data_IF_139678491807
#
_entry.id   IF_139678491807
#
_cell.length_a   1.000
_cell.length_b   1.000
_cell.length_c   1.000
_cell.angle_alpha   90.00
_cell.angle_beta   90.00
_cell.angle_gamma   90.00
#
_symmetry.space_group_name_H-M   'P 1'
#
loop_
_entity.id
_entity.type
_entity.pdbx_description
1 polymer ?
#
# COMPACT_ATOMS: atom_id res chain seq x y z
N UNK A 1 -89.77 -54.02 14.63
CA UNK A 1 -88.77 -53.84 13.29
C UNK A 1 -88.69 -53.01 12.43
N UNK A 2 -89.82 -52.21 12.60
CA UNK A 2 -89.90 -51.20 11.50
C UNK A 2 -89.64 -50.05 11.66
N UNK A 3 -89.79 -49.60 12.98
CA UNK A 3 -89.35 -48.29 13.35
C UNK A 3 -87.64 -47.64 12.92
N UNK A 4 -86.90 -48.96 13.26
CA UNK A 4 -85.44 -48.40 12.69
C UNK A 4 -85.05 -48.46 11.31
N UNK A 5 -86.18 -49.07 10.54
CA UNK A 5 -85.57 -48.93 9.23
C UNK A 5 -86.31 -47.94 8.73
N UNK A 6 -87.48 -46.98 8.99
CA UNK A 6 -87.74 -46.00 8.68
C UNK A 6 -86.42 -45.14 8.90
N UNK A 7 -85.82 -44.85 9.99
CA UNK A 7 -85.10 -44.07 10.50
C UNK A 7 -83.52 -44.08 10.00
N UNK A 8 -83.36 -45.38 9.26
CA UNK A 8 -82.48 -45.72 8.25
C UNK A 8 -82.47 -44.96 6.84
N UNK A 9 -83.72 -45.15 6.40
CA UNK A 9 -83.95 -44.34 5.31
C UNK A 9 -84.17 -42.98 5.50
N UNK A 10 -84.48 -42.34 6.23
CA UNK A 10 -84.42 -40.90 6.81
C UNK A 10 -82.87 -40.18 6.88
N UNK A 11 -81.63 -41.13 7.40
CA UNK A 11 -80.54 -40.78 7.71
C UNK A 11 -80.06 -40.88 6.66
N UNK A 12 -80.02 -42.31 5.84
CA UNK A 12 -79.54 -42.27 4.08
C UNK A 12 -80.44 -41.02 3.30
N UNK A 13 -81.42 -40.60 3.23
CA UNK A 13 -82.10 -39.66 2.47
C UNK A 13 -81.33 -38.36 3.08
N UNK A 14 -81.35 -38.30 3.92
CA UNK A 14 -80.66 -37.07 4.36
C UNK A 14 -78.85 -36.45 4.30
N UNK A 15 -78.56 -37.60 4.32
CA UNK A 15 -77.20 -37.40 3.81
C UNK A 15 -77.02 -37.72 2.68
N UNK A 16 -77.71 -37.93 1.69
CA UNK A 16 -77.90 -37.97 -0.10
C UNK A 16 -78.15 -37.06 -0.23
N UNK A 17 -79.17 -35.86 0.34
CA UNK A 17 -79.68 -34.55 0.00
C UNK A 17 -78.08 -33.66 0.54
N UNK A 18 -77.52 -33.84 1.63
CA UNK A 18 -76.90 -33.35 1.89
C UNK A 18 -75.19 -33.35 1.04
N UNK A 19 -74.98 -34.65 0.61
CA UNK A 19 -74.21 -34.56 -0.14
C UNK A 19 -74.26 -34.15 -1.45
N UNK A 20 -75.70 -33.81 -2.06
CA UNK A 20 -76.45 -33.20 -3.42
C UNK A 20 -76.30 -31.92 -3.19
N UNK A 21 -76.14 -30.97 -1.96
CA UNK A 21 -75.84 -29.58 -1.85
C UNK A 21 -74.43 -28.96 -1.69
N UNK A 22 -73.81 -29.97 -1.34
CA UNK A 22 -72.43 -29.27 -1.00
C UNK A 22 -71.68 -29.13 -2.39
N UNK A 23 -72.43 -29.71 -3.28
CA UNK A 23 -71.78 -29.49 -4.40
C UNK A 23 -71.75 -27.98 -5.61
N UNK A 24 -71.09 -27.06 -4.90
CA UNK A 24 -71.10 -25.48 -5.88
C UNK A 24 -70.11 -26.22 -6.93
N UNK A 25 -70.47 -26.68 -7.93
CA UNK A 25 -69.42 -26.53 -8.90
C UNK A 25 -69.26 -25.55 -9.72
N UNK A 26 -68.07 -25.19 -10.51
CA UNK A 26 -68.13 -23.69 -11.06
C UNK A 26 -68.88 -23.63 -11.98
N UNK A 27 -69.20 -22.76 -12.18
CA UNK A 27 -69.73 -21.95 -13.54
C UNK A 27 -69.69 -22.57 -14.52
N UNK A 28 -69.75 -22.55 -15.75
CA UNK A 28 -69.46 -22.87 -17.39
C UNK A 28 -68.97 -21.81 -17.82
N UNK A 29 -67.79 -22.28 -18.17
CA UNK A 29 -66.88 -21.05 -18.78
C UNK A 29 -65.57 -20.97 -17.82
N UNK A 30 -66.15 -21.18 -16.43
CA UNK A 30 -64.87 -21.38 -15.25
C UNK A 30 -63.57 -22.41 -15.00
N UNK A 31 -63.01 -22.55 -15.45
CA UNK A 31 -61.81 -23.01 -15.11
C UNK A 31 -60.82 -22.76 -13.12
N UNK A 32 -61.20 -23.78 -12.59
CA UNK A 32 -59.99 -23.29 -11.47
C UNK A 32 -59.14 -24.13 -11.61
N UNK A 33 -57.51 -23.10 -11.36
CA UNK A 33 -56.40 -23.42 -11.36
C UNK A 33 -55.59 -23.06 -10.40
N UNK A 34 -54.52 -23.83 -9.61
CA UNK A 34 -54.11 -23.08 -8.15
C UNK A 34 -52.89 -23.27 -8.79
N UNK A 35 -51.99 -22.12 -9.71
CA UNK A 35 -50.84 -21.56 -9.87
C UNK A 35 -50.12 -21.62 -8.50
N UNK A 36 -48.47 -22.51 -8.60
CA UNK A 36 -47.87 -22.39 -7.97
C UNK A 36 -46.33 -21.47 -8.16
N UNK A 37 -46.19 -20.39 -8.26
CA UNK A 37 -45.11 -19.61 -8.59
C UNK A 37 -43.56 -20.37 -7.67
N UNK A 38 -42.73 -20.75 -8.37
CA UNK A 38 -41.59 -20.89 -7.61
C UNK A 38 -40.14 -20.80 -8.27
N UNK A 39 -39.89 -19.70 -7.12
CA UNK A 39 -38.35 -19.00 -7.93
C UNK A 39 -37.21 -19.17 -6.92
N UNK A 40 -36.23 -19.43 -6.97
CA UNK A 40 -34.69 -19.82 -6.88
C UNK A 40 -34.73 -18.51 -6.25
N UNK A 41 -34.60 -17.92 -4.88
CA UNK A 41 -34.30 -16.45 -4.47
C UNK A 41 -32.76 -16.55 -3.89
N UNK A 42 -32.14 -15.51 -4.26
CA UNK A 42 -31.04 -15.08 -4.44
C UNK A 42 -30.33 -13.95 -3.55
N UNK A 43 -30.20 -13.90 -2.54
CA UNK A 43 -30.21 -12.75 -1.41
C UNK A 43 -28.33 -11.90 -1.96
N UNK A 44 -28.69 -10.85 -1.98
CA UNK A 44 -27.80 -9.68 -2.43
C UNK A 44 -27.82 -8.63 -0.88
N UNK A 45 -26.30 -9.13 -1.04
CA UNK A 45 -25.99 -8.45 0.46
C UNK A 45 -24.81 -7.27 0.30
N UNK A 46 -24.98 -6.02 1.01
CA UNK A 46 -23.36 -5.38 1.13
C UNK A 46 -22.21 -6.33 1.49
N UNK A 47 -20.87 -6.12 1.04
CA UNK A 47 -19.82 -7.01 2.02
C UNK A 47 -19.61 -5.90 2.85
N UNK A 48 -20.10 -4.83 3.06
CA UNK A 48 -19.18 -3.93 4.50
C UNK A 48 -21.03 -3.49 4.95
N UNK A 49 -20.77 -3.01 6.19
CA UNK A 49 -21.68 -1.97 6.67
C UNK A 49 -21.67 -0.62 6.62
N UNK A 50 -22.96 0.17 6.17
CA UNK A 50 -22.74 1.17 5.98
C UNK A 50 -23.96 1.87 6.10
N UNK A 51 -24.36 3.55 5.79
CA UNK A 51 -25.68 3.70 5.30
C UNK A 51 -25.82 3.94 3.91
N UNK A 52 -27.27 3.25 3.24
CA UNK A 52 -27.38 3.77 1.96
C UNK A 52 -27.72 5.11 1.56
N UNK A 53 -27.09 5.50 0.40
CA UNK A 53 -27.39 6.97 -0.32
C UNK A 53 -27.95 6.90 -1.62
N UNK A 54 -28.30 5.73 -2.00
CA UNK A 54 -29.64 5.82 -3.25
C UNK A 54 -30.04 3.94 -3.45
N UNK A 55 -30.75 3.94 -3.72
CA UNK A 55 -31.46 2.74 -4.41
C UNK A 55 -32.32 2.83 -5.48
N UNK A 56 -31.52 2.52 -6.16
CA UNK A 56 -31.69 2.63 -8.32
C UNK A 56 -32.48 1.76 -8.73
N UNK A 57 -33.48 0.79 -7.68
CA UNK A 57 -34.03 -0.05 -8.39
C UNK A 57 -35.58 0.27 -7.42
N UNK A 58 -36.56 -0.60 -8.99
CA UNK A 58 -38.11 -1.01 -7.66
C UNK A 58 -38.34 -2.28 -8.28
N UNK A 59 -39.35 -2.84 -7.07
CA UNK A 59 -39.78 -4.48 -6.81
C UNK A 59 -40.16 -4.70 -8.42
N UNK A 60 -40.57 -6.00 -8.95
CA UNK A 60 -40.79 -6.12 -10.28
C UNK A 60 -40.06 -5.89 -11.63
N UNK A 61 -38.76 -4.51 -11.54
CA UNK A 61 -38.02 -4.88 -12.50
C UNK A 61 -36.79 -5.39 -12.37
N UNK A 62 -36.19 -6.15 -13.76
CA UNK A 62 -34.99 -6.72 -13.39
C UNK A 62 -33.56 -5.99 -14.11
N UNK A 63 -32.90 -5.54 -13.55
CA UNK A 63 -31.99 -4.06 -13.70
C UNK A 63 -30.67 -5.66 -14.55
N UNK A 64 -30.35 -4.91 -15.50
CA UNK A 64 -29.28 -5.91 -16.19
C UNK A 64 -27.64 -5.54 -15.88
N UNK A 65 -26.88 -6.02 -14.71
CA UNK A 65 -25.75 -5.51 -14.86
C UNK A 65 -25.77 -3.77 -13.77
N UNK A 66 -26.89 -3.42 -13.65
CA UNK A 66 -26.58 -2.18 -12.95
C UNK A 66 -26.33 -1.86 -11.83
N UNK A 67 -25.98 -0.49 -10.86
CA UNK A 67 -25.68 -0.72 -9.40
C UNK A 67 -27.26 -0.57 -8.94
N UNK A 68 -28.06 -1.94 -8.18
CA UNK A 68 -28.44 -1.81 -7.44
C UNK A 68 -29.29 -0.70 -6.23
N UNK A 69 -27.76 -0.26 -5.77
CA UNK A 69 -28.28 0.60 -4.66
C UNK A 69 -26.51 1.04 -4.37
N UNK A 70 -26.30 2.70 -3.50
CA UNK A 70 -24.77 2.87 -3.40
C UNK A 70 -25.24 3.41 -1.77
N UNK A 71 -24.05 3.30 -1.14
CA UNK A 71 -23.52 3.68 -0.24
C UNK A 71 -23.50 4.97 0.00
N UNK A 72 -23.33 5.64 1.48
CA UNK A 72 -22.55 7.23 1.11
C UNK A 72 -20.63 6.86 1.46
N UNK A 73 -20.40 7.16 0.48
CA UNK A 73 -18.85 7.09 0.63
C UNK A 73 -18.26 8.31 1.12
N UNK A 74 -19.13 9.59 1.75
CA UNK A 74 -18.33 10.76 1.74
C UNK A 74 -16.84 10.39 2.58
N UNK A 75 -16.94 9.33 3.51
CA UNK A 75 -15.96 9.27 4.74
C UNK A 75 -14.87 8.35 3.95
N UNK A 76 -15.20 7.81 2.99
CA UNK A 76 -14.19 6.72 2.01
C UNK A 76 -14.20 7.46 1.13
N UNK A 77 -14.22 8.46 0.52
CA UNK A 77 -14.21 9.85 -0.16
C UNK A 77 -12.92 10.24 0.66
N UNK A 78 -13.32 11.21 1.38
CA UNK A 78 -12.20 11.66 2.31
C UNK A 78 -10.56 10.79 3.10
N UNK A 79 -11.07 9.75 3.27
CA UNK A 79 -9.77 8.92 3.18
C UNK A 79 -8.98 8.38 2.33
N UNK A 80 -9.82 8.68 1.39
CA UNK A 80 -9.05 8.43 -0.19
C UNK A 80 -8.48 9.56 -0.65
N UNK A 81 -8.79 10.46 -0.39
CA UNK A 81 -7.96 12.21 -0.58
C UNK A 81 -6.60 11.99 0.45
N UNK A 82 -6.86 11.67 1.89
CA UNK A 82 -6.21 11.52 2.81
C UNK A 82 -4.81 10.78 2.83
N UNK A 83 -5.22 9.17 2.13
CA UNK A 83 -4.27 8.34 1.49
C UNK A 83 -3.31 8.80 0.24
N UNK A 84 -4.10 9.55 -1.12
CA UNK A 84 -3.54 10.19 -2.09
C UNK A 84 -2.45 11.37 -1.81
N UNK A 85 -2.70 12.26 -0.62
CA UNK A 85 -2.21 13.03 0.17
C UNK A 85 -0.51 12.63 0.67
N UNK A 86 -0.75 10.92 1.70
CA UNK A 86 0.27 10.50 2.16
C UNK A 86 1.15 9.91 1.05
N UNK A 87 0.22 9.31 0.25
CA UNK A 87 1.59 9.21 -1.42
C UNK A 87 2.14 10.07 -1.95
N UNK A 88 1.71 11.25 -2.26
CA UNK A 88 2.15 12.13 -2.80
C UNK A 88 3.49 12.65 -1.87
N UNK A 89 2.95 12.78 -0.68
CA UNK A 89 3.93 12.88 0.40
C UNK A 89 5.06 12.15 0.44
N UNK A 90 5.03 10.51 0.00
CA UNK A 90 5.89 9.32 0.25
C UNK A 90 6.93 9.72 -1.01
N UNK A 91 6.59 10.10 -2.13
CA UNK A 91 7.22 10.18 -3.34
C UNK A 91 8.34 11.46 -3.21
N UNK A 92 7.52 12.45 -2.71
CA UNK A 92 8.34 13.88 -2.08
C UNK A 92 9.77 13.17 -1.24
N UNK A 93 9.49 12.73 -0.36
CA UNK A 93 10.54 11.91 0.51
C UNK A 93 11.30 11.02 -0.47
N UNK A 94 11.20 10.50 -1.58
CA UNK A 94 11.90 9.54 -2.13
C UNK A 94 13.08 10.71 -2.93
N UNK A 95 12.63 12.01 -3.61
CA UNK A 95 12.98 12.55 -4.11
C UNK A 95 13.93 13.40 -3.27
N UNK A 96 13.50 13.94 -2.20
CA UNK A 96 14.68 14.20 -0.98
C UNK A 96 15.50 13.38 -0.74
N UNK A 97 15.62 11.90 -0.69
CA UNK A 97 16.27 10.95 -0.13
C UNK A 97 17.17 10.67 -1.70
N UNK A 98 17.25 11.02 -2.51
CA UNK A 98 17.61 11.42 -3.66
C UNK A 98 18.87 12.04 -4.17
N UNK A 99 18.33 13.73 -3.49
CA UNK A 99 18.63 14.97 -3.52
C UNK A 99 19.94 14.39 -2.46
N UNK A 100 20.02 14.03 -1.45
CA UNK A 100 20.95 13.83 -0.03
C UNK A 100 21.92 12.48 -0.79
N UNK A 101 21.15 11.71 -1.63
CA UNK A 101 22.72 10.75 -1.86
C UNK A 101 23.41 11.35 -2.86
N UNK A 102 22.94 12.50 -3.79
CA UNK A 102 23.86 13.63 -4.53
C UNK A 102 24.39 13.95 -4.00
N UNK A 103 23.98 14.95 -3.11
CA UNK A 103 24.69 15.42 -1.85
C UNK A 103 26.07 14.63 -1.36
N UNK A 104 25.96 13.63 -0.78
CA UNK A 104 26.85 12.32 -0.72
C UNK A 104 27.95 12.38 -1.32
N UNK A 105 27.26 11.77 -2.75
CA UNK A 105 28.62 11.97 -3.93
C UNK A 105 29.57 12.67 -4.14
N UNK A 106 28.71 14.32 -3.93
CA UNK A 106 29.97 15.52 -4.23
C UNK A 106 30.80 15.29 -2.46
N UNK A 107 30.39 15.54 -1.72
CA UNK A 107 30.84 14.97 -0.31
C UNK A 107 32.26 14.01 -0.54
N UNK A 108 32.10 12.98 -1.15
CA UNK A 108 33.12 12.00 -1.24
C UNK A 108 33.94 12.19 -2.27
N UNK A 109 33.58 13.06 -3.11
CA UNK A 109 34.32 13.52 -4.65
C UNK A 109 35.45 15.03 -3.94
N UNK A 110 34.87 15.67 -2.82
CA UNK A 110 35.59 16.55 -2.34
C UNK A 110 36.78 15.98 -0.80
N UNK A 111 35.98 15.15 -0.21
CA UNK A 111 37.33 13.84 0.46
C UNK A 111 38.54 13.44 -0.43
N UNK A 112 37.64 12.92 -1.36
CA UNK A 112 39.04 12.27 -2.28
C UNK A 112 40.19 13.18 -2.70
N UNK A 113 39.79 14.83 -2.95
CA UNK A 113 40.40 16.04 -3.34
C UNK A 113 41.51 16.33 -2.49
N UNK A 114 40.66 16.02 -1.13
CA UNK A 114 41.52 16.49 -0.32
C UNK A 114 42.45 15.12 0.00
N UNK A 115 42.21 14.29 0.01
CA UNK A 115 43.25 13.09 -0.16
C UNK A 115 44.64 12.94 -1.00
N UNK A 116 44.31 13.88 -2.75
CA UNK A 116 45.05 14.37 -3.61
C UNK A 116 46.20 15.10 -2.83
N UNK A 117 45.36 16.48 -2.63
CA UNK A 117 46.36 17.27 -1.66
C UNK A 117 46.82 16.76 -0.78
N UNK A 118 46.68 16.19 0.56
CA UNK A 118 47.58 15.71 1.33
C UNK A 118 48.40 14.48 0.76
N UNK A 119 48.48 14.14 -0.17
CA UNK A 119 49.47 13.12 -1.10
C UNK A 119 50.48 13.91 -1.43
N UNK A 120 50.00 14.83 -1.98
CA UNK A 120 51.43 15.68 -2.59
C UNK A 120 51.79 16.37 -1.75
N UNK A 121 51.36 16.99 -0.32
CA UNK A 121 52.01 17.66 0.31
C UNK A 121 53.05 16.50 1.37
N UNK A 122 52.42 15.35 1.81
CA UNK A 122 53.66 14.21 2.28
C UNK A 122 54.31 13.77 1.64
N UNK A 123 54.63 14.10 -0.11
CA UNK A 123 55.42 13.87 -1.08
C UNK A 123 56.47 14.82 -1.25
N UNK A 124 56.20 16.08 -0.94
CA UNK A 124 57.36 17.16 -1.19
C UNK A 124 58.15 17.30 0.61
N UNK A 125 56.91 16.33 1.39
CA UNK A 125 57.65 16.64 2.85
C UNK A 125 58.76 15.44 3.08
N UNK A 126 58.65 14.37 2.22
CA UNK A 126 59.57 13.40 1.85
C UNK A 126 60.83 13.42 0.78
N UNK A 127 60.29 14.88 0.00
CA UNK A 127 61.70 14.51 -0.96
C UNK A 127 62.45 15.81 -0.28
N UNK A 128 61.99 16.76 0.65
CA UNK A 128 62.74 17.52 1.40
C UNK A 128 63.25 16.84 2.44
N UNK A 129 63.27 15.68 3.19
CA UNK A 129 63.75 15.05 4.01
C UNK A 129 64.83 13.93 3.20
N UNK A 130 64.74 13.71 2.42
CA UNK A 130 65.64 12.65 1.33
C UNK A 130 66.36 14.39 1.19
N UNK A 131 66.30 15.37 0.91
CA UNK A 131 67.18 16.24 0.39
C UNK A 131 68.55 16.57 1.45
N UNK A 132 67.54 17.04 2.90
CA UNK A 132 68.31 17.33 4.21
C UNK A 132 69.34 16.16 5.05
N UNK A 133 68.88 14.68 4.34
CA UNK A 133 69.70 13.39 4.66
C UNK A 133 71.01 13.11 3.68
N UNK A 134 70.47 13.79 2.46
CA UNK A 134 71.71 14.24 1.82
C UNK A 134 73.06 15.55 1.95
N UNK A 135 72.53 16.33 2.38
CA UNK A 135 73.37 17.84 2.77
C UNK A 135 73.36 17.11 4.14
N UNK A 136 73.08 17.27 4.93
CA UNK A 136 73.51 16.33 6.53
C UNK A 136 74.90 15.76 6.54
N UNK A 137 74.74 14.60 5.32
CA UNK A 137 75.93 14.02 5.40
C UNK A 137 77.56 14.81 4.92
N UNK A 138 77.09 15.82 4.42
CA UNK A 138 78.43 17.10 3.76
C UNK A 138 78.07 17.81 4.46
N UNK A 139 78.05 17.88 5.56
CA UNK A 139 77.70 18.92 7.16
C UNK A 139 77.49 20.20 6.03
N UNK A 140 76.22 20.41 5.27
CA UNK A 140 75.60 21.14 4.78
C UNK A 140 74.47 22.12 5.34
N UNK A 141 74.18 21.41 6.20
CA UNK A 141 72.78 21.44 7.03
C UNK A 141 72.88 20.67 8.62
N UNK A 142 72.18 21.20 9.52
CA UNK A 142 72.07 20.28 10.84
C UNK A 142 71.28 19.26 11.12
N UNK A 143 71.96 18.21 12.46
CA UNK A 143 71.38 17.31 13.00
C UNK A 143 69.31 17.21 12.72
N UNK A 144 69.41 18.75 13.38
CA UNK A 144 68.39 19.10 14.21
C UNK A 144 67.44 19.23 12.83
N UNK A 145 67.76 20.08 11.51
CA UNK A 145 66.87 20.18 10.22
C UNK A 145 66.82 18.84 9.69
N UNK A 146 67.02 17.87 9.86
CA UNK A 146 67.03 16.23 9.33
C UNK A 146 65.84 15.69 10.49
N UNK A 147 65.69 15.97 11.47
CA UNK A 147 64.81 15.66 12.26
C UNK A 147 63.10 16.24 12.39
N UNK A 148 63.72 17.67 12.30
CA UNK A 148 62.39 18.64 12.03
C UNK A 148 61.27 17.93 11.10
N UNK A 149 62.72 17.80 9.46
CA UNK A 149 61.70 17.25 8.16
C UNK A 149 61.18 16.03 8.47
N UNK A 150 61.93 15.23 9.37
CA UNK A 150 61.37 13.84 9.77
C UNK A 150 60.03 13.86 10.15
N UNK A 151 60.05 14.56 11.20
CA UNK A 151 58.70 15.15 12.10
C UNK A 151 57.58 15.81 10.99
N UNK A 152 57.93 16.16 9.99
CA UNK A 152 57.00 16.66 9.17
C UNK A 152 56.44 15.68 8.34
N UNK A 153 57.35 14.70 8.19
CA UNK A 153 56.91 13.59 7.64
C UNK A 153 56.15 12.58 7.88
N UNK A 154 56.48 13.05 8.98
CA UNK A 154 55.34 11.53 10.02
C UNK A 154 54.19 12.41 10.43
N UNK A 155 54.19 13.82 10.07
CA UNK A 155 52.71 14.64 10.08
C UNK A 155 51.91 14.53 9.31
N UNK A 156 52.68 14.79 8.05
CA UNK A 156 51.83 14.89 6.49
C UNK A 156 51.21 13.61 6.38
N UNK A 157 51.96 12.16 6.55
CA UNK A 157 51.56 11.06 6.23
C UNK A 157 50.39 10.67 7.30
N UNK A 158 50.34 11.12 8.71
CA UNK A 158 49.47 11.60 9.37
C UNK A 158 47.83 11.76 8.93
N UNK A 159 48.14 13.00 8.21
CA UNK A 159 47.02 14.09 7.37
C UNK A 159 46.72 13.14 6.46
N UNK A 160 47.35 12.51 5.82
CA UNK A 160 47.07 11.81 4.42
C UNK A 160 46.23 10.25 4.90
N UNK A 161 46.63 9.90 5.91
CA UNK A 161 45.81 8.22 6.04
C UNK A 161 44.38 8.93 6.79
N UNK A 162 44.16 9.80 7.19
CA UNK A 162 43.02 11.01 8.19
C UNK A 162 42.11 11.10 6.80
N UNK A 163 42.35 11.73 6.19
CA UNK A 163 41.88 11.88 4.77
C UNK A 163 41.45 10.81 4.00
N UNK A 164 41.95 9.92 3.34
CA UNK A 164 41.71 8.60 3.20
C UNK A 164 40.44 7.81 4.34
N UNK A 165 40.66 8.13 5.72
CA UNK A 165 39.68 7.57 6.44
C UNK A 165 38.69 8.60 5.91
N UNK A 166 38.24 9.65 6.01
CA UNK A 166 37.23 10.36 5.45
C UNK A 166 36.90 9.86 4.17
N UNK A 167 37.61 9.53 3.03
CA UNK A 167 36.98 9.36 2.09
C UNK A 167 36.27 7.95 2.17
N UNK A 168 36.67 6.61 2.94
CA UNK A 168 35.65 5.29 3.53
C UNK A 168 34.71 5.88 4.42
N UNK A 169 34.89 7.03 5.36
CA UNK A 169 33.57 7.12 5.92
C UNK A 169 31.96 8.06 5.02
N UNK A 170 32.41 8.74 4.10
CA UNK A 170 32.03 9.83 2.95
C UNK A 170 31.00 8.49 2.41
N UNK A 171 32.05 7.44 1.61
CA UNK A 171 31.58 6.18 1.44
C UNK A 171 30.52 5.56 2.07
N UNK A 172 30.30 4.86 2.76
CA UNK A 172 29.79 4.50 4.30
C UNK A 172 28.36 5.78 4.29
N UNK A 173 28.53 6.72 4.39
CA UNK A 173 27.37 7.61 4.50
C UNK A 173 26.34 7.53 2.67
N UNK A 174 27.42 7.12 1.66
CA UNK A 174 27.04 6.80 0.83
C UNK A 174 25.74 5.59 0.60
N UNK A 175 26.37 4.70 0.94
CA UNK A 175 25.88 3.04 1.21
C UNK A 175 24.67 3.62 2.27
N UNK A 176 24.10 4.17 3.28
CA UNK A 176 23.32 4.98 3.96
C UNK A 176 22.52 5.31 3.31
N UNK A 177 22.65 6.30 2.42
CA UNK A 177 22.31 7.30 1.69
C UNK A 177 21.00 6.31 0.53
N UNK A 178 21.54 5.16 0.23
CA UNK A 178 21.25 4.43 -1.02
C UNK A 178 20.08 3.77 0.15
N UNK A 179 20.56 3.15 1.13
CA UNK A 179 19.52 2.07 2.22
C UNK A 179 18.30 3.43 1.99
N UNK A 180 18.73 4.46 2.12
CA UNK A 180 17.46 5.24 3.17
C UNK A 180 16.67 5.81 1.77
N UNK A 181 16.92 5.77 0.36
CA UNK A 181 16.09 5.70 -0.76
C UNK A 181 15.19 4.44 -0.70
N UNK A 182 15.70 3.55 -0.99
CA UNK A 182 15.02 2.10 -0.66
C UNK A 182 13.88 2.05 0.49
N UNK A 183 14.29 2.50 1.94
CA UNK A 183 13.16 2.73 2.57
C UNK A 183 11.99 3.72 2.14
N UNK A 184 12.72 4.93 1.54
CA UNK A 184 11.48 5.60 1.24
C UNK A 184 10.95 5.33 -0.06
N UNK A 185 11.25 4.22 -0.75
CA UNK A 185 10.29 3.73 -1.83
C UNK A 185 9.53 2.45 -1.39
N UNK A 186 9.81 1.77 -0.11
CA UNK A 186 9.38 0.99 0.62
C UNK A 186 7.77 1.71 0.95
N UNK A 187 8.11 2.81 1.77
CA UNK A 187 6.92 4.01 1.71
C UNK A 187 5.52 4.22 1.20
N UNK A 188 6.24 4.68 -0.24
CA UNK A 188 5.20 4.95 -1.42
C UNK A 188 4.63 3.78 -1.35
N UNK A 189 5.42 2.36 -1.46
CA UNK A 189 4.35 0.85 -1.89
C UNK A 189 3.54 0.77 -0.99
N UNK A 190 3.94 1.09 0.17
CA UNK A 190 2.97 1.28 1.70
C UNK A 190 2.14 2.00 1.75
N UNK A 191 1.71 3.35 1.01
CA UNK A 191 1.25 4.20 0.96
C UNK A 191 0.17 3.76 -0.39
N UNK A 192 0.55 3.52 -1.74
CA UNK A 192 -0.15 2.64 -3.04
C UNK A 192 -1.21 1.55 -2.66
N UNK A 193 -0.52 0.76 -1.15
CA UNK A 193 -1.59 -0.48 -0.67
C UNK A 193 -2.79 0.04 0.09
N UNK A 194 -2.28 0.81 0.62
CA UNK A 194 -3.54 1.83 1.16
C UNK A 194 -4.28 2.56 0.62
N UNK A 195 -4.06 3.03 -0.20
CA UNK A 195 -4.86 3.72 -1.75
C UNK A 195 -5.74 2.98 -2.47
N UNK A 196 -5.22 1.50 -2.76
CA UNK A 196 -5.64 1.13 -3.41
C UNK A 196 -6.52 -0.12 -3.00
N UNK A 197 -6.18 -0.15 -1.53
CA UNK A 197 -7.38 -1.07 -0.35
C UNK A 197 -8.65 0.00 -0.31
N UNK A 198 -8.65 1.51 -0.22
CA UNK A 198 -9.67 2.50 -0.08
C UNK A 198 -10.43 2.46 -0.92
N UNK A 199 -9.94 2.51 -2.04
CA UNK A 199 -10.29 2.09 -3.81
C UNK A 199 -11.43 1.05 -3.99
N UNK A 200 -11.31 -0.26 -3.38
CA UNK A 200 -11.81 -1.72 -3.63
C UNK A 200 -12.78 -1.31 -2.68
N UNK A 201 -12.49 -0.65 -1.18
CA UNK A 201 -13.37 -0.59 -0.67
C UNK A 201 -14.82 0.40 -1.17
N UNK A 202 -14.23 1.43 -1.59
CA UNK A 202 -15.48 2.28 -2.35
C UNK A 202 -16.00 1.74 -3.79
N UNK A 203 -15.15 0.83 -4.34
CA UNK A 203 -16.25 0.16 -5.44
C UNK A 203 -16.80 -1.04 -5.23
N UNK A 204 -16.71 -1.62 -3.53
CA UNK A 204 -17.84 -2.74 -2.88
C UNK A 204 -19.05 -1.54 -2.08
N UNK A 205 -18.65 -0.39 -2.03
CA UNK A 205 -19.71 0.50 -1.43
C UNK A 205 -20.91 0.21 -3.07
N UNK A 206 -21.23 0.16 -3.66
CA UNK A 206 -22.05 -0.07 -5.10
C UNK A 206 -22.49 -1.41 -5.05
N UNK A 207 -23.87 -1.23 -4.71
CA UNK A 207 -24.61 -2.78 -4.96
C UNK A 207 -24.66 -3.39 -6.46
N UNK A 208 -24.39 -4.25 -6.77
CA UNK A 208 -24.86 -4.72 -8.14
C UNK A 208 -25.50 -5.73 -8.32
N UNK A 209 -26.57 -5.96 -9.48
CA UNK A 209 -26.82 -7.20 -9.90
C UNK A 209 -26.28 -8.60 -10.71
#
# INVERSE_FOLDING_TARGET
MDFYLILIIVLAGGGYLYHMLQSPGLPEGFAQSNGRIEATEIDISTKTAGRISTINVREGICPRRDVLAQMDTRTLAAQLSEAQAQHRQADSNVISSRSALAQRKSEKAAAEAMVRQRTAELTAAQKRLTRSQALVRTNAVSVQQVDDDLAVVQGARAAAEAAKAQVAAASAAIDAAQSGIIQAQTKVDAALATQHRIEADLDDSQLKA
#
